data_IF_741593174390
#
_entry.id   IF_741593174390
#
_cell.length_a   1.000
_cell.length_b   1.000
_cell.length_c   1.000
_cell.angle_alpha   90.00
_cell.angle_beta   90.00
_cell.angle_gamma   90.00
#
_symmetry.space_group_name_H-M   'P 1'
#
loop_
_entity.id
_entity.type
_entity.pdbx_description
1 polymer ?
#
# COMPACT_ATOMS: atom_id res chain seq x y z
N UNK A 1 7.09 2.70 -0.14
CA UNK A 1 6.99 1.80 -1.16
C UNK A 1 7.63 0.79 -0.49
N UNK A 2 6.99 -0.78 -0.41
CA UNK A 2 7.80 -1.79 0.02
C UNK A 2 7.69 -2.50 -1.39
N UNK A 3 8.93 -3.81 -1.42
CA UNK A 3 8.87 -4.49 -2.22
C UNK A 3 9.10 -5.73 -1.67
N UNK A 4 8.23 -6.75 -2.05
CA UNK A 4 7.98 -8.07 -1.36
C UNK A 4 8.19 -9.16 -2.54
N UNK A 5 9.58 -10.41 -2.04
CA UNK A 5 9.72 -11.20 -3.45
C UNK A 5 8.65 -12.38 -3.27
N UNK A 6 7.71 -12.63 -3.90
CA UNK A 6 7.15 -13.80 -3.38
C UNK A 6 7.50 -14.73 -2.89
N UNK A 7 6.45 -15.07 -1.98
CA UNK A 7 6.03 -16.51 -0.80
C UNK A 7 4.78 -16.35 -0.98
N UNK A 8 4.05 -15.27 -0.86
CA UNK A 8 2.79 -15.00 -0.12
C UNK A 8 1.94 -14.94 -1.11
N UNK A 9 0.65 -15.15 -1.83
CA UNK A 9 -0.76 -14.37 -2.18
C UNK A 9 -1.05 -12.68 -2.12
N UNK A 10 -1.47 -12.45 -2.47
CA UNK A 10 -1.95 -10.98 -2.19
C UNK A 10 -3.10 -11.44 -0.91
N UNK A 11 -3.64 -12.32 -0.61
CA UNK A 11 -4.74 -12.57 -0.17
C UNK A 11 -4.06 -12.88 1.56
N UNK A 12 -2.92 -14.03 1.81
CA UNK A 12 -2.27 -14.36 2.12
C UNK A 12 -1.48 -13.21 2.88
N UNK A 13 -1.25 -12.05 2.34
CA UNK A 13 -0.48 -10.45 2.52
C UNK A 13 -1.21 -9.52 3.35
N UNK A 14 -2.84 -9.89 3.08
CA UNK A 14 -3.52 -8.72 3.97
C UNK A 14 -3.61 -9.25 4.56
N UNK A 15 -4.23 -10.74 4.91
CA UNK A 15 -4.72 -11.43 6.11
C UNK A 15 -3.25 -11.14 7.44
N UNK A 16 -2.11 -11.78 7.18
CA UNK A 16 -1.08 -11.83 7.79
C UNK A 16 -0.57 -10.49 8.43
N UNK A 17 -0.99 -9.28 7.32
CA UNK A 17 -0.73 -7.61 8.17
C UNK A 17 -1.95 -7.25 8.95
N UNK A 18 -2.99 -7.93 8.49
CA UNK A 18 -4.72 -7.28 9.34
C UNK A 18 -3.88 -8.08 10.90
N UNK A 19 -3.55 -9.67 11.14
CA UNK A 19 -3.43 -10.25 12.33
C UNK A 19 -2.27 -9.78 13.15
N UNK A 20 -0.72 -8.76 12.36
CA UNK A 20 0.04 -8.30 12.81
C UNK A 20 -0.03 -7.22 13.65
N UNK A 21 -1.49 -6.54 12.84
CA UNK A 21 -1.31 -4.97 13.72
C UNK A 21 -2.51 -5.23 14.27
N UNK A 22 -3.30 -5.91 14.46
CA UNK A 22 -4.45 -6.61 15.66
C UNK A 22 -3.91 -6.82 16.70
N UNK A 23 -2.85 -7.53 17.00
CA UNK A 23 -2.40 -8.13 18.12
C UNK A 23 -1.12 -7.24 18.76
N UNK A 24 -0.79 -6.17 18.24
CA UNK A 24 -0.07 -5.20 19.47
C UNK A 24 -1.24 -4.14 19.37
N UNK A 25 -2.26 -3.89 19.01
CA UNK A 25 -2.93 -2.39 19.03
C UNK A 25 -4.32 -2.78 19.60
N UNK A 26 -4.85 -2.48 20.87
CA UNK A 26 -6.45 -2.57 21.45
C UNK A 26 -7.53 -1.46 20.08
N UNK A 27 -6.74 -0.25 20.34
CA UNK A 27 -7.24 0.58 19.74
C UNK A 27 -7.30 0.13 18.13
N UNK A 28 -6.98 -1.05 17.27
CA UNK A 28 -6.53 -1.25 15.81
C UNK A 28 -8.09 -1.89 15.69
N UNK A 29 -8.36 -1.18 14.44
CA UNK A 29 -10.33 -1.75 13.66
C UNK A 29 -9.93 -1.77 12.33
N UNK A 30 -10.05 -2.99 11.36
CA UNK A 30 -10.18 -2.64 9.54
C UNK A 30 -11.46 -1.93 9.92
N UNK A 31 -11.73 -1.06 8.83
CA UNK A 31 -12.69 -0.46 8.11
C UNK A 31 -13.11 -0.97 7.26
N UNK A 32 -12.58 -1.08 6.21
CA UNK A 32 -12.95 -1.66 4.84
C UNK A 32 -11.81 -2.37 3.99
N UNK A 33 -12.30 -3.25 3.35
CA UNK A 33 -11.17 -3.77 2.53
C UNK A 33 -12.05 -3.67 1.23
N UNK A 34 -10.90 -3.64 0.11
CA UNK A 34 -11.31 -3.37 -1.47
C UNK A 34 -10.64 -3.96 -2.24
N UNK A 35 -11.07 -4.98 -2.43
CA UNK A 35 -10.38 -5.71 -3.96
C UNK A 35 -10.48 -4.64 -5.49
N UNK A 36 -8.96 -4.04 -6.23
CA UNK A 36 -9.22 -3.14 -7.04
C UNK A 36 -7.90 -3.51 -8.24
N UNK A 37 -7.76 -2.25 -8.87
CA UNK A 37 -6.47 -2.63 -9.67
C UNK A 37 -5.87 -1.49 -9.54
N UNK A 38 -4.50 -1.17 -9.72
CA UNK A 38 -3.18 -0.62 -10.08
C UNK A 38 -2.51 -0.71 -10.76
N UNK A 39 -2.49 0.82 -11.83
CA UNK A 39 -1.70 0.20 -13.10
C UNK A 39 -1.80 -1.11 -13.58
N UNK A 40 -2.91 -1.67 -13.54
CA UNK A 40 -3.62 -2.56 -14.39
C UNK A 40 -3.12 -4.06 -13.53
N UNK A 41 -2.58 -3.62 -12.53
CA UNK A 41 -2.78 -5.17 -11.92
C UNK A 41 -3.66 -5.63 -10.58
N UNK A 42 -3.68 -6.93 -9.94
CA UNK A 42 -4.69 -6.65 -9.03
C UNK A 42 -3.93 -6.21 -7.80
N UNK A 43 -4.87 -6.00 -6.84
CA UNK A 43 -5.07 -5.13 -5.64
C UNK A 43 -5.91 -5.24 -4.51
N UNK A 44 -5.31 -5.17 -3.34
CA UNK A 44 -6.44 -5.09 -2.22
C UNK A 44 -6.01 -4.10 -1.48
N UNK A 45 -6.48 -3.04 -1.43
CA UNK A 45 -6.35 -1.90 -0.38
C UNK A 45 -7.18 -2.06 1.20
N UNK A 46 -6.78 -2.15 2.09
CA UNK A 46 -7.36 -1.77 3.41
C UNK A 46 -6.98 -0.55 3.80
N UNK A 47 -8.63 0.38 4.64
CA UNK A 47 -8.78 1.01 5.46
C UNK A 47 -8.56 0.59 6.77
N UNK A 48 -8.20 1.51 7.77
CA UNK A 48 -7.98 0.75 9.18
C UNK A 48 -7.97 1.76 10.41
N UNK A 49 -8.40 1.76 11.21
CA UNK A 49 -7.80 2.70 12.47
C UNK A 49 -7.05 1.89 13.76
N UNK A 50 -6.21 2.89 14.14
CA UNK A 50 -5.52 2.46 14.99
C UNK A 50 -4.88 3.45 16.19
N UNK A 51 -3.88 2.87 17.27
CA UNK A 51 -3.41 3.54 18.08
C UNK A 51 -4.67 4.71 18.81
N UNK A 52 -5.66 4.68 18.96
CA UNK A 52 -6.76 5.68 19.56
C UNK A 52 -5.83 6.99 19.05
N UNK A 53 -7.17 8.24 19.55
CA UNK A 53 -7.24 9.68 19.24
C UNK A 53 -7.19 9.46 17.37
N UNK A 54 -8.24 8.89 17.09
CA UNK A 54 -8.39 9.75 14.96
C UNK A 54 -7.43 9.62 14.02
N UNK A 55 -6.56 8.26 14.93
CA UNK A 55 -5.70 7.61 13.59
C UNK A 55 -6.34 7.13 12.61
N UNK A 56 -5.79 6.76 11.85
CA UNK A 56 -6.18 6.04 10.50
C UNK A 56 -5.11 5.83 9.38
N UNK A 57 -5.34 4.37 9.01
CA UNK A 57 -4.16 4.02 7.72
C UNK A 57 -5.06 3.30 7.06
N UNK A 58 -3.99 3.79 5.33
CA UNK A 58 -4.34 3.26 4.43
C UNK A 58 -3.30 2.07 3.96
N UNK A 59 -3.52 0.63 3.53
CA UNK A 59 -2.62 -0.19 2.73
C UNK A 59 -3.16 -0.93 1.67
N UNK A 60 -2.25 0.06 0.75
CA UNK A 60 -2.54 -0.75 -0.63
C UNK A 60 -1.23 -1.86 -1.22
N UNK A 61 -1.78 -3.17 -1.51
CA UNK A 61 -0.99 -4.30 -1.53
C UNK A 61 -1.32 -4.10 -3.05
N UNK A 62 -0.34 -4.67 -4.27
CA UNK A 62 -0.37 -4.87 -5.41
C UNK A 62 0.20 -6.23 -6.14
N UNK A 63 -0.33 -6.83 -6.76
CA UNK A 63 0.37 -8.02 -7.36
C UNK A 63 1.13 -8.11 -8.56
N UNK A 64 2.07 -7.93 -9.04
CA UNK A 64 3.03 -7.85 -9.90
C UNK A 64 4.19 -9.40 -10.59
N UNK A 65 3.46 -10.07 -10.67
CA UNK A 65 4.14 -11.08 -10.89
C UNK A 65 4.26 -11.62 -9.96
N UNK A 66 5.98 -12.24 -9.83
CA UNK A 66 6.73 -12.69 -8.02
C UNK A 66 6.92 -11.61 -7.50
N UNK A 67 5.97 -10.67 -7.45
CA UNK A 67 6.33 -9.66 -6.13
C UNK A 67 5.06 -9.09 -6.35
N UNK A 68 4.91 -8.57 -4.56
CA UNK A 68 3.74 -7.54 -4.07
C UNK A 68 4.66 -6.54 -3.84
N UNK A 69 3.57 -5.05 -4.53
CA UNK A 69 3.97 -3.96 -4.25
C UNK A 69 3.43 -3.39 -3.26
N UNK A 70 3.53 -2.69 -1.69
CA UNK A 70 3.39 -1.97 -0.63
C UNK A 70 3.06 -0.87 -0.44
N UNK A 71 1.71 0.32 -0.77
CA UNK A 71 1.99 1.23 -0.44
C UNK A 71 1.16 1.38 1.00
N UNK A 72 1.38 2.16 1.87
CA UNK A 72 0.76 2.62 2.77
C UNK A 72 0.81 4.17 3.47
N UNK A 73 -0.20 4.37 4.21
CA UNK A 73 -0.60 5.71 4.56
C UNK A 73 -0.72 5.30 6.09
N UNK A 74 0.03 6.05 7.02
CA UNK A 74 -0.19 6.33 8.30
C UNK A 74 -0.18 8.09 8.40
N UNK A 75 -1.62 7.86 9.13
CA UNK A 75 -1.79 9.68 9.50
C UNK A 75 -2.87 9.95 10.48
N UNK A 76 -2.82 10.84 11.17
CA UNK A 76 -3.43 11.34 12.43
C UNK A 76 -4.59 12.83 11.96
N UNK A 77 -5.50 12.88 13.13
CA UNK A 77 -6.62 13.43 12.91
C UNK A 77 -5.86 15.25 12.88
N UNK A 78 -4.81 15.10 13.49
CA UNK A 78 -3.71 16.17 13.97
C UNK A 78 -3.24 16.71 12.65
N UNK A 79 -2.78 16.19 11.38
CA UNK A 79 -1.76 16.53 10.73
C UNK A 79 -1.80 17.35 9.20
N UNK A 80 -3.06 17.53 9.21
CA UNK A 80 -4.20 18.49 8.16
C UNK A 80 -3.49 20.25 8.33
N UNK A 81 -3.17 20.55 7.18
CA UNK A 81 -3.19 21.97 7.79
C UNK A 81 -4.44 22.52 7.59
N UNK A 82 -5.04 23.77 8.53
CA UNK A 82 -5.92 24.68 8.90
C UNK A 82 -6.28 24.99 7.13
N UNK A 83 -7.54 24.50 7.01
CA UNK A 83 -8.27 24.69 5.65
C UNK A 83 -8.22 23.67 4.56
N UNK A 84 -7.19 23.12 4.89
CA UNK A 84 -6.62 21.39 3.44
C UNK A 84 -7.09 20.27 4.33
N UNK A 85 -8.50 20.23 5.05
CA UNK A 85 -8.99 18.45 5.73
C UNK A 85 -8.88 17.49 4.43
N UNK A 86 -7.82 16.50 4.98
CA UNK A 86 -7.71 14.98 3.82
C UNK A 86 -7.07 15.51 2.79
N UNK A 87 -5.95 16.32 3.03
CA UNK A 87 -4.32 16.24 2.36
C UNK A 87 -3.57 15.26 2.16
N UNK A 88 -3.64 14.17 2.85
CA UNK A 88 -2.84 13.47 3.52
C UNK A 88 -3.56 12.10 2.49
N UNK A 89 -4.78 11.63 2.83
CA UNK A 89 -5.28 11.05 2.12
C UNK A 89 -5.59 11.11 0.39
N UNK A 90 -5.88 12.23 0.46
CA UNK A 90 -6.76 12.77 -1.16
C UNK A 90 -5.18 12.57 -1.54
N UNK A 91 -3.57 13.30 -1.41
CA UNK A 91 -2.16 13.08 -2.16
C UNK A 91 -2.50 11.45 -2.13
N UNK A 92 -2.48 10.51 -0.89
CA UNK A 92 -2.40 9.13 -1.52
C UNK A 92 -2.80 8.37 -2.21
N UNK A 93 -3.99 9.06 -2.18
CA UNK A 93 -5.83 8.33 -3.50
C UNK A 93 -4.58 8.79 -4.81
N UNK A 94 -4.51 9.87 -4.94
CA UNK A 94 -3.88 10.19 -6.26
C UNK A 94 -2.66 9.86 -6.21
N UNK A 95 -1.63 9.71 -5.91
CA UNK A 95 -0.17 8.59 -5.51
C UNK A 95 -0.53 7.21 -6.40
N UNK A 96 -1.93 6.61 -5.74
CA UNK A 96 -2.34 4.87 -5.84
C UNK A 96 -2.94 5.61 -7.40
N UNK A 97 -3.89 5.96 -8.09
CA UNK A 97 -4.71 6.26 -8.88
C UNK A 97 -3.61 6.81 -10.21
N UNK A 98 -2.55 6.75 -10.01
CA UNK A 98 -1.47 7.78 -11.11
C UNK A 98 -0.54 7.03 -11.10
N UNK A 99 -0.36 5.66 -10.44
CA UNK A 99 0.61 4.76 -10.38
C UNK A 99 0.65 4.08 -11.55
N UNK A 100 1.64 3.62 -12.19
CA UNK A 100 2.03 2.90 -13.35
C UNK A 100 2.91 1.81 -13.40
N UNK A 101 2.95 0.71 -13.78
CA UNK A 101 4.66 -0.25 -14.31
C UNK A 101 4.65 0.45 -15.69
N UNK A 102 6.45 0.96 -15.84
CA UNK A 102 6.64 0.59 -16.78
C UNK A 102 7.36 -0.79 -16.96
N UNK A 103 6.90 -0.81 -18.06
CA UNK A 103 7.97 -1.92 -18.49
C UNK A 103 9.41 -1.61 -18.61
N UNK A 104 9.96 -2.22 -18.22
CA UNK A 104 11.53 -2.66 -18.87
C UNK A 104 11.29 -3.44 -20.14
N UNK A 105 11.64 -2.56 -21.20
CA UNK A 105 11.54 -3.06 -22.58
C UNK A 105 13.17 -3.71 -22.38
N UNK A 106 13.59 -4.72 -23.26
CA UNK A 106 14.21 -5.49 -23.85
C UNK A 106 16.03 -4.81 -24.03
N UNK A 107 16.01 -3.27 -23.93
CA UNK A 107 16.94 -3.17 -23.43
C UNK A 107 17.56 -2.59 -22.30
N UNK A 108 16.60 -2.50 -21.14
CA UNK A 108 16.80 -2.50 -19.48
C UNK A 108 17.74 -3.73 -18.91
N UNK A 109 17.48 -4.59 -19.37
CA UNK A 109 18.24 -5.62 -19.12
C UNK A 109 19.47 -6.06 -19.67
N UNK A 110 19.28 -5.66 -20.68
CA UNK A 110 21.08 -5.44 -21.14
C UNK A 110 22.21 -4.63 -20.86
N UNK A 111 21.66 -3.34 -20.06
CA UNK A 111 22.32 -2.49 -19.02
C UNK A 111 22.84 -2.82 -18.00
N UNK A 112 22.46 -4.19 -17.17
CA UNK A 112 22.86 -4.37 -15.99
C UNK A 112 23.75 -5.54 -16.06
N UNK A 113 24.21 -6.18 -17.37
CA UNK A 113 24.61 -7.14 -17.76
C UNK A 113 26.42 -6.86 -17.60
N UNK A 114 26.52 -5.68 -17.75
CA UNK A 114 27.94 -5.37 -17.61
C UNK A 114 28.52 -4.52 -16.47
N UNK A 115 28.08 -4.81 -15.71
CA UNK A 115 28.52 -4.45 -14.50
C UNK A 115 28.76 -5.84 -13.41
N UNK A 116 29.57 -6.59 -13.56
CA UNK A 116 30.31 -7.58 -12.65
C UNK A 116 31.69 -8.09 -13.55
#
# INVERSE_FOLDING_TARGET
MSVLKDEKSLEEYIEDLTERFATGDPGWQLQTRTDTQVGGHEAITIEYRFGGMGRYGTATAVNNGDYLFVFNLTAGSFCDPPGMPGLEPGAYLHMIETFQFVEQGSEGRARQAHWN
#
